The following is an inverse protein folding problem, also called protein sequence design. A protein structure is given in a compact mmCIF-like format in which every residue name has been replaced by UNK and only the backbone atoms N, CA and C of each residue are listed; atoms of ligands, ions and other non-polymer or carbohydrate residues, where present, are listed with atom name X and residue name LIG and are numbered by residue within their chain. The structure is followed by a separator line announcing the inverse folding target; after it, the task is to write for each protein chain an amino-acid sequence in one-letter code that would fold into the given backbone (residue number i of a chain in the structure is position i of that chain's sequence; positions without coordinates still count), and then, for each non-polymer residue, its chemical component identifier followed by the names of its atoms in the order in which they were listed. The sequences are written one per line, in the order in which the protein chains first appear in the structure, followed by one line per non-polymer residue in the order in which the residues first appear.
data_IF_780674213617
#
_entry.id   IF_780674213617
#
_cell.length_a   1.000
_cell.length_b   1.000
_cell.length_c   1.000
_cell.angle_alpha   90.00
_cell.angle_beta   90.00
_cell.angle_gamma   90.00
#
_symmetry.space_group_name_H-M   'P 1'
#
loop_
_entity.id
_entity.type
_entity.pdbx_description
1 polymer ?
#
# COMPACT_ATOMS: atom_id res chain seq x y z
N UNK A 1 -15.43 20.95 -33.90
CA UNK A 1 -14.43 19.51 -34.92
C UNK A 1 -14.58 18.93 -33.81
N UNK A 2 -15.35 17.86 -33.60
CA UNK A 2 -15.37 16.67 -32.33
C UNK A 2 -14.44 15.39 -32.91
N UNK A 3 -13.23 15.66 -31.59
CA UNK A 3 -12.15 14.57 -32.10
C UNK A 3 -13.05 13.24 -31.36
N UNK A 4 -13.30 12.26 -32.93
CA UNK A 4 -13.45 10.70 -32.68
C UNK A 4 -12.99 10.21 -31.41
N UNK A 5 -13.34 9.91 -30.14
CA UNK A 5 -12.95 9.58 -29.70
C UNK A 5 -13.16 7.99 -29.80
N UNK A 6 -11.51 6.97 -30.21
CA UNK A 6 -11.81 5.43 -29.67
C UNK A 6 -12.62 4.95 -29.09
N UNK A 7 -13.75 3.94 -29.56
CA UNK A 7 -14.44 3.04 -28.96
C UNK A 7 -13.43 2.38 -27.69
N UNK A 8 -13.56 2.35 -26.76
CA UNK A 8 -13.00 1.67 -25.47
C UNK A 8 -13.58 -0.29 -25.58
N UNK A 9 -12.17 -0.59 -25.04
CA UNK A 9 -12.06 -1.55 -25.42
C UNK A 9 -12.23 -2.32 -23.80
N UNK A 10 -13.10 -3.62 -23.54
CA UNK A 10 -13.16 -4.08 -22.52
C UNK A 10 -12.87 -5.66 -22.38
N UNK A 11 -11.82 -5.15 -21.51
CA UNK A 11 -11.05 -7.01 -21.51
C UNK A 11 -11.52 -7.75 -20.10
N UNK A 12 -11.92 -8.91 -20.26
CA UNK A 12 -12.56 -9.53 -18.78
C UNK A 12 -11.45 -10.99 -19.21
N UNK A 13 -10.56 -11.26 -18.01
CA UNK A 13 -9.84 -12.25 -18.10
C UNK A 13 -10.12 -12.97 -16.97
N UNK A 14 -10.45 -14.18 -16.70
CA UNK A 14 -11.06 -15.04 -15.43
C UNK A 14 -11.30 -16.65 -15.78
N UNK A 15 -11.55 -16.98 -14.25
CA UNK A 15 -11.37 -18.78 -14.03
C UNK A 15 -12.34 -18.84 -15.04
N UNK A 16 -12.87 -19.75 -15.68
CA UNK A 16 -13.72 -20.26 -16.89
C UNK A 16 -14.28 -21.03 -15.80
N UNK A 17 -14.45 -21.75 -15.05
CA UNK A 17 -15.13 -22.14 -14.19
C UNK A 17 -16.10 -21.01 -12.85
N UNK A 18 -15.72 -20.10 -12.91
CA UNK A 18 -15.88 -19.37 -11.83
C UNK A 18 -17.63 -18.45 -12.21
N UNK A 19 -18.29 -17.96 -11.75
CA UNK A 19 -19.62 -17.75 -12.08
C UNK A 19 -19.60 -16.32 -12.13
N UNK A 20 -18.62 -15.45 -11.22
CA UNK A 20 -18.09 -13.84 -11.79
C UNK A 20 -17.58 -13.89 -12.85
N UNK A 21 -16.37 -14.29 -13.46
CA UNK A 21 -16.33 -14.47 -14.69
C UNK A 21 -17.23 -14.55 -15.84
N UNK A 22 -18.42 -15.63 -15.70
CA UNK A 22 -19.37 -15.60 -16.64
C UNK A 22 -20.55 -14.35 -16.29
N UNK A 23 -20.65 -13.55 -15.26
CA UNK A 23 -21.15 -12.03 -15.40
C UNK A 23 -20.65 -11.24 -14.97
N UNK A 24 -19.34 -11.54 -15.22
CA UNK A 24 -18.10 -9.81 -16.43
C UNK A 24 -18.59 -10.29 -17.69
N UNK A 25 -18.49 -11.14 -18.68
CA UNK A 25 -18.30 -11.56 -19.69
C UNK A 25 -19.28 -11.34 -20.07
N UNK A 26 -20.85 -11.41 -19.64
CA UNK A 26 -22.10 -10.73 -20.15
C UNK A 26 -22.72 -9.66 -20.14
N UNK A 27 -22.00 -8.83 -19.08
CA UNK A 27 -22.17 -7.67 -19.47
C UNK A 27 -20.81 -6.87 -19.75
N UNK A 28 -20.09 -7.25 -20.06
CA UNK A 28 -19.00 -6.82 -21.01
C UNK A 28 -19.66 -6.72 -22.85
N UNK A 29 -20.16 -8.05 -22.56
CA UNK A 29 -21.23 -8.14 -24.40
C UNK A 29 -22.21 -7.17 -24.02
N UNK A 30 -23.03 -7.09 -23.32
CA UNK A 30 -24.44 -5.83 -22.98
C UNK A 30 -23.88 -4.49 -23.57
N UNK A 31 -22.72 -3.99 -23.25
CA UNK A 31 -22.21 -2.76 -22.98
C UNK A 31 -21.93 -2.38 -24.55
N UNK A 32 -21.37 -3.45 -25.25
CA UNK A 32 -21.11 -3.33 -26.67
C UNK A 32 -22.56 -3.12 -27.38
N UNK A 33 -23.75 -4.04 -27.00
CA UNK A 33 -25.02 -4.22 -27.70
C UNK A 33 -25.55 -2.72 -27.45
N UNK A 34 -25.24 -2.41 -26.02
CA UNK A 34 -26.52 -1.02 -25.90
C UNK A 34 -25.57 -0.25 -26.32
N UNK A 35 -24.25 0.08 -26.74
CA UNK A 35 -23.79 1.27 -26.80
C UNK A 35 -22.17 1.18 -27.85
N UNK A 36 -23.16 0.53 -29.04
CA UNK A 36 -22.07 -0.23 -30.10
C UNK A 36 -20.81 1.18 -30.73
N UNK A 37 -21.32 2.46 -30.68
CA UNK A 37 -19.96 3.34 -31.00
C UNK A 37 -19.46 3.99 -29.89
N UNK A 38 -19.27 3.50 -28.79
CA UNK A 38 -18.61 3.75 -27.73
C UNK A 38 -17.88 2.91 -27.03
N UNK A 39 -18.43 1.19 -27.64
CA UNK A 39 -17.55 -0.11 -27.20
C UNK A 39 -17.43 -0.89 -28.48
N UNK A 40 -15.65 -1.17 -28.22
CA UNK A 40 -15.43 -2.14 -29.22
C UNK A 40 -16.03 -3.47 -28.82
N UNK A 41 -15.99 -4.16 -29.27
CA UNK A 41 -16.06 -6.03 -29.33
C UNK A 41 -15.36 -6.10 -27.93
N UNK A 42 -15.39 -6.90 -26.51
CA UNK A 42 -14.85 -7.42 -25.85
C UNK A 42 -14.15 -8.21 -25.72
N UNK A 43 -12.68 -8.26 -25.48
CA UNK A 43 -11.76 -9.51 -25.29
C UNK A 43 -12.05 -10.07 -24.04
N UNK A 44 -12.08 -11.80 -24.36
CA UNK A 44 -12.31 -12.32 -23.13
C UNK A 44 -11.47 -13.15 -23.49
N UNK A 45 -11.18 -13.91 -22.18
CA UNK A 45 -9.39 -14.45 -21.67
C UNK A 45 -10.43 -15.63 -20.98
N UNK A 46 -10.81 -16.73 -21.49
CA UNK A 46 -11.33 -17.83 -19.79
C UNK A 46 -9.87 -18.96 -20.07
N UNK A 47 -9.71 -19.04 -18.64
CA UNK A 47 -8.56 -19.41 -18.22
C UNK A 47 -8.85 -20.96 -17.56
N UNK A 48 -8.37 -21.99 -17.94
CA UNK A 48 -8.66 -23.24 -16.93
C UNK A 48 -7.79 -22.94 -15.54
N UNK A 49 -7.93 -23.63 -14.51
CA UNK A 49 -7.33 -23.65 -13.25
C UNK A 49 -5.81 -23.23 -13.61
N UNK A 50 -4.72 -24.20 -14.32
CA UNK A 50 -3.78 -24.08 -14.71
C UNK A 50 -2.83 -22.72 -15.30
N UNK A 51 -3.97 -22.27 -16.03
CA UNK A 51 -3.70 -21.16 -17.15
C UNK A 51 -3.53 -19.92 -15.96
N UNK A 52 -4.72 -19.84 -15.32
CA UNK A 52 -5.40 -18.79 -14.41
C UNK A 52 -4.21 -19.18 -13.24
N UNK A 53 -3.69 -20.07 -12.21
CA UNK A 53 -2.74 -19.96 -11.42
C UNK A 53 -1.30 -19.40 -12.17
N UNK A 54 -1.16 -19.68 -13.51
CA UNK A 54 0.12 -18.93 -14.17
C UNK A 54 0.04 -17.26 -14.11
N UNK A 55 -1.59 -17.03 -15.09
CA UNK A 55 -1.50 -15.86 -14.96
C UNK A 55 -1.42 -14.66 -13.92
N UNK A 56 -2.21 -15.62 -12.55
CA UNK A 56 -2.02 -14.76 -11.08
C UNK A 56 -0.45 -14.48 -10.80
N UNK A 57 0.06 -16.04 -10.91
CA UNK A 57 2.01 -15.94 -10.74
C UNK A 57 2.58 -14.71 -11.46
N UNK A 58 2.16 -14.92 -13.14
CA UNK A 58 3.02 -13.67 -14.05
C UNK A 58 2.59 -12.46 -13.86
N UNK A 59 1.13 -11.93 -12.65
CA UNK A 59 0.11 -10.86 -12.16
C UNK A 59 0.94 -10.74 -11.45
N UNK A 60 1.47 -11.41 -10.20
CA UNK A 60 2.07 -11.05 -8.87
C UNK A 60 3.77 -10.17 -9.49
N UNK A 61 3.50 -9.29 -9.07
CA UNK A 61 4.41 -8.31 -9.38
C UNK A 61 5.21 -8.30 -7.29
N UNK A 62 5.68 -8.64 -7.00
CA UNK A 62 6.46 -8.66 -6.19
C UNK A 62 7.12 -6.76 -5.66
N UNK A 63 6.21 -6.53 -5.12
CA UNK A 63 6.99 -4.88 -4.91
C UNK A 63 7.43 -4.79 -3.36
N UNK A 64 8.94 -4.97 -3.52
CA UNK A 64 9.70 -4.61 -2.42
C UNK A 64 10.13 -3.70 -2.46
N UNK A 65 10.32 -2.58 -0.77
CA UNK A 65 10.71 -1.52 -0.33
C UNK A 65 11.59 -1.38 0.76
N UNK A 66 12.41 -0.75 0.67
CA UNK A 66 13.35 -0.62 2.20
C UNK A 66 12.95 0.40 2.86
N UNK A 67 13.11 0.70 4.39
CA UNK A 67 13.02 2.14 4.87
C UNK A 67 14.70 1.99 5.96
N UNK A 68 15.65 2.42 5.28
CA UNK A 68 16.64 2.56 6.19
C UNK A 68 16.79 3.40 7.31
N UNK A 69 16.76 2.92 8.94
CA UNK A 69 16.19 3.41 9.85
C UNK A 69 17.69 3.64 11.02
N UNK A 70 17.48 5.09 11.56
CA UNK A 70 18.43 6.04 12.53
C UNK A 70 17.53 6.26 13.62
N UNK A 71 18.39 6.03 15.05
CA UNK A 71 18.19 6.54 16.03
C UNK A 71 19.32 7.73 16.79
N UNK A 72 18.69 8.37 16.88
CA UNK A 72 19.81 9.84 17.19
C UNK A 72 21.07 9.91 16.08
N UNK A 73 20.58 9.99 14.89
CA UNK A 73 21.33 10.14 13.54
C UNK A 73 22.18 8.82 13.27
N UNK A 74 22.04 7.67 14.36
CA UNK A 74 23.01 6.11 14.31
C UNK A 74 22.17 5.82 13.38
N UNK A 75 22.82 5.06 12.13
CA UNK A 75 22.13 4.01 11.44
C UNK A 75 22.06 2.46 12.64
N UNK A 76 20.91 2.32 12.52
CA UNK A 76 20.60 0.63 13.62
C UNK A 76 20.18 -0.66 12.49
N UNK A 77 20.07 -0.04 10.95
CA UNK A 77 19.33 -1.33 10.20
C UNK A 77 18.42 -1.17 9.24
N UNK A 78 18.49 -1.61 7.99
CA UNK A 78 17.69 -1.58 7.09
C UNK A 78 16.17 -2.56 7.42
N UNK A 79 14.89 -2.11 7.15
CA UNK A 79 13.44 -2.64 7.28
C UNK A 79 13.03 -2.78 5.53
N UNK A 80 12.93 -3.97 5.79
CA UNK A 80 12.94 -4.35 3.99
C UNK A 80 11.22 -5.29 4.29
N UNK A 81 10.20 -4.92 3.11
CA UNK A 81 8.74 -5.26 3.12
C UNK A 81 8.49 -5.67 1.75
N UNK A 82 8.04 -6.90 1.82
CA UNK A 82 7.35 -7.08 0.47
C UNK A 82 5.87 -6.34 0.66
N UNK A 83 5.38 -5.91 -0.13
CA UNK A 83 3.67 -5.49 -0.58
C UNK A 83 2.99 -5.98 -1.48
N UNK A 84 1.75 -6.18 -0.71
CA UNK A 84 0.91 -7.42 -1.44
C UNK A 84 0.08 -6.33 -2.84
N UNK A 85 1.06 -6.27 -3.55
CA UNK A 85 0.14 -5.05 -5.12
C UNK A 85 -0.75 -5.81 -5.73
N UNK A 86 -0.92 -7.28 -5.38
CA UNK A 86 -1.91 -7.96 -5.93
C UNK A 86 -3.39 -7.79 -5.36
N UNK A 87 -3.24 -8.03 -3.66
CA UNK A 87 -4.31 -7.56 -3.09
C UNK A 87 -5.07 -6.03 -2.60
N UNK A 88 -3.79 -5.14 -2.15
CA UNK A 88 -4.14 -4.07 -2.16
C UNK A 88 -3.04 -2.90 -3.39
N UNK A 89 -3.77 -2.77 -4.99
CA UNK A 89 -2.58 -2.12 -5.68
C UNK A 89 -2.31 -0.66 -5.16
N UNK A 90 -4.05 0.28 -4.89
CA UNK A 90 -3.58 1.46 -4.81
C UNK A 90 -3.11 2.08 -3.07
N UNK A 91 -3.21 1.22 -2.62
CA UNK A 91 -2.37 1.45 -1.24
C UNK A 91 -0.96 1.07 -0.66
N UNK A 92 -0.37 -0.17 -1.95
CA UNK A 92 0.68 -0.61 -1.75
C UNK A 92 1.41 0.77 -2.89
N UNK A 93 0.67 0.84 -3.99
CA UNK A 93 1.09 1.93 -5.30
C UNK A 93 1.70 3.67 -4.23
N UNK A 94 0.97 4.00 -3.32
CA UNK A 94 0.86 5.01 -2.28
C UNK A 94 2.36 4.83 -1.66
N UNK A 95 1.99 3.62 -1.28
CA UNK A 95 3.41 3.61 -0.01
C UNK A 95 5.00 3.34 -0.46
N UNK A 96 4.77 3.02 -2.02
CA UNK A 96 6.07 2.44 -3.17
C UNK A 96 6.42 4.00 -3.72
N UNK A 97 5.49 4.65 -4.11
CA UNK A 97 5.94 6.09 -4.39
C UNK A 97 6.36 6.96 -3.50
N UNK A 98 5.54 7.34 -2.09
CA UNK A 98 6.08 7.85 -0.93
C UNK A 98 7.85 7.51 -0.76
N UNK A 99 8.34 6.10 -0.85
CA UNK A 99 9.42 5.70 -0.60
C UNK A 99 10.26 5.87 -1.72
N UNK A 100 10.24 6.06 -2.74
CA UNK A 100 10.31 6.21 -3.95
C UNK A 100 11.23 8.21 -3.93
N UNK A 101 10.24 8.52 -3.61
CA UNK A 101 10.34 10.24 -3.41
C UNK A 101 9.38 11.16 -5.32
N UNK A 102 9.50 12.09 -5.40
CA UNK A 102 10.12 12.99 -6.74
C UNK A 102 8.60 13.51 -7.28
N UNK A 103 7.50 12.36 -6.49
CA UNK A 103 6.36 13.36 -6.70
C UNK A 103 6.03 14.64 -5.78
N UNK A 104 5.36 15.59 -6.19
CA UNK A 104 5.40 16.72 -5.25
C UNK A 104 3.99 16.87 -4.78
N UNK A 105 3.49 17.77 -3.62
CA UNK A 105 2.73 17.97 -3.39
C UNK A 105 2.12 18.83 -4.13
N UNK A 106 0.56 18.84 -4.58
CA UNK A 106 0.40 20.03 -5.19
C UNK A 106 -0.57 21.17 -3.91
N UNK A 107 -0.62 20.57 -3.00
CA UNK A 107 -0.94 21.39 -1.51
C UNK A 107 0.09 22.42 -1.00
N UNK A 108 1.34 21.47 -0.38
CA UNK A 108 2.55 21.99 -0.21
C UNK A 108 3.87 22.55 -1.00
N UNK A 109 3.74 21.94 -2.29
CA UNK A 109 4.99 22.00 -3.35
C UNK A 109 6.15 21.43 -2.83
N UNK A 110 5.78 20.57 -1.43
CA UNK A 110 6.70 20.13 -0.99
C UNK A 110 6.59 18.64 -1.68
N UNK A 111 8.25 17.67 -1.66
CA UNK A 111 8.03 16.91 -2.39
C UNK A 111 7.67 15.42 -1.14
N UNK A 112 6.96 14.35 -1.67
CA UNK A 112 5.96 13.61 -1.21
C UNK A 112 7.07 12.14 -0.77
N UNK A 113 7.42 11.92 0.39
CA UNK A 113 8.41 11.03 0.47
C UNK A 113 8.81 10.60 1.56
N UNK A 114 9.02 9.50 2.26
CA UNK A 114 9.17 9.24 3.57
C UNK A 114 10.97 9.27 4.10
N UNK A 115 11.63 9.73 3.32
CA UNK A 115 12.99 10.04 3.64
C UNK A 115 12.87 11.65 4.25
N UNK A 116 13.85 11.37 5.81
CA UNK A 116 13.72 12.17 6.63
C UNK A 116 12.25 12.31 7.60
N UNK A 117 11.49 11.51 6.84
CA UNK A 117 9.93 11.34 8.42
C UNK A 117 10.12 10.79 9.31
N UNK A 118 9.56 10.88 10.37
CA UNK A 118 9.99 10.24 11.80
C UNK A 118 8.97 9.21 11.97
N UNK A 119 9.59 8.22 12.95
CA UNK A 119 8.61 7.81 14.12
C UNK A 119 8.41 8.40 15.38
N UNK A 120 7.00 8.70 15.18
CA UNK A 120 6.18 9.65 16.46
C UNK A 120 5.45 9.24 17.00
N UNK A 121 5.32 7.82 16.91
CA UNK A 121 4.35 7.05 17.72
C UNK A 121 4.67 5.68 18.13
N UNK A 122 4.90 5.34 19.57
CA UNK A 122 6.01 3.62 19.52
C UNK A 122 4.45 3.15 20.41
N UNK A 123 3.56 2.43 20.23
CA UNK A 123 2.54 1.85 21.41
C UNK A 123 3.55 0.33 21.41
N UNK A 124 3.65 0.18 22.73
CA UNK A 124 4.61 -1.03 23.08
C UNK A 124 3.19 -1.80 24.01
N UNK A 125 3.07 -3.04 23.55
CA UNK A 125 4.01 -3.72 22.37
C UNK A 125 2.89 -3.45 21.17
N UNK A 126 2.60 -3.13 20.90
CA UNK A 126 1.31 -3.37 19.99
C UNK A 126 1.69 -3.48 18.37
N UNK A 127 2.10 -1.90 18.24
CA UNK A 127 3.07 -0.82 16.98
C UNK A 127 3.49 -0.45 17.03
N UNK A 128 4.36 0.20 16.00
CA UNK A 128 4.89 1.37 16.23
C UNK A 128 4.72 2.14 14.73
N UNK A 129 4.66 3.58 15.12
CA UNK A 129 3.82 4.28 13.88
C UNK A 129 4.38 5.69 13.30
N UNK A 130 4.97 5.72 11.99
CA UNK A 130 5.70 6.79 11.47
C UNK A 130 4.70 7.23 10.06
N UNK A 131 5.85 8.17 8.91
CA UNK A 131 4.89 8.00 7.89
C UNK A 131 4.30 9.58 7.93
N UNK A 132 4.02 10.49 8.89
CA UNK A 132 3.88 11.94 8.75
C UNK A 132 5.04 12.86 7.54
N UNK A 133 4.42 12.02 6.46
CA UNK A 133 5.82 12.96 5.62
C UNK A 133 5.60 14.82 6.13
N UNK A 134 4.32 15.07 6.46
CA UNK A 134 4.87 16.89 6.71
C UNK A 134 5.30 17.61 8.39
N UNK A 135 5.48 16.78 9.28
CA UNK A 135 5.40 17.08 10.58
C UNK A 135 5.16 15.77 11.45
N UNK A 136 5.18 15.82 12.91
CA UNK A 136 5.29 15.22 14.06
C UNK A 136 3.49 13.97 14.37
N UNK A 137 3.11 13.86 13.32
CA UNK A 137 1.98 12.88 14.00
C UNK A 137 0.86 13.40 13.79
N UNK A 138 0.57 14.67 13.32
CA UNK A 138 -0.63 15.07 12.77
C UNK A 138 -0.95 15.43 11.47
N UNK A 139 -0.35 15.43 10.39
CA UNK A 139 -0.42 15.59 9.26
C UNK A 139 -0.24 14.42 8.28
N UNK A 140 0.70 14.41 7.20
CA UNK A 140 0.92 13.44 6.14
C UNK A 140 -0.29 13.47 4.68
N UNK A 141 0.16 13.30 3.97
CA UNK A 141 -0.86 13.83 2.33
C UNK A 141 -0.45 11.70 1.66
N UNK A 142 -1.38 11.52 0.75
CA UNK A 142 -1.11 10.64 0.12
C UNK A 142 -0.74 11.16 -1.51
N UNK A 143 0.21 10.42 -2.33
CA UNK A 143 -0.01 10.54 -3.55
C UNK A 143 -1.45 10.68 -4.57
N UNK A 144 -1.95 10.77 -3.96
CA UNK A 144 -3.49 10.82 -4.32
C UNK A 144 -4.50 12.23 -4.05
N UNK A 145 -3.91 12.67 -3.27
CA UNK A 145 -4.64 14.20 -2.32
C UNK A 145 -4.59 14.02 -0.80
N UNK A 146 -4.78 14.57 -0.04
CA UNK A 146 -5.18 14.57 1.03
C UNK A 146 -5.38 13.26 2.06
N UNK A 147 -6.42 12.35 1.70
CA UNK A 147 -6.73 10.94 2.06
C UNK A 147 -7.14 10.17 0.53
N UNK A 148 -7.01 8.78 0.67
CA UNK A 148 -7.67 7.92 -0.23
C UNK A 148 -8.88 6.48 0.95
N UNK A 149 -9.68 6.42 -0.02
CA UNK A 149 -9.91 5.62 0.21
C UNK A 149 -9.42 3.58 1.58
N UNK A 150 -10.16 2.77 2.36
CA UNK A 150 -10.28 2.03 2.65
C UNK A 150 -10.26 1.04 1.13
N UNK A 151 -9.13 0.37 0.45
CA UNK A 151 -9.22 -0.24 -0.06
C UNK A 151 -9.79 -1.57 -0.25
N UNK A 152 -9.54 -2.46 0.48
CA UNK A 152 -9.81 -3.46 1.06
C UNK A 152 -9.05 -3.70 2.41
N UNK A 153 -9.92 -5.30 3.49
CA UNK A 153 -9.51 -5.60 4.32
C UNK A 153 -9.50 -6.77 4.10
N UNK A 154 -9.01 -7.91 2.97
CA UNK A 154 -8.63 -9.28 2.88
C UNK A 154 -7.37 -9.55 3.81
N UNK A 155 -6.55 -8.88 3.71
CA UNK A 155 -5.07 -9.12 4.72
C UNK A 155 -5.51 -9.36 6.10
N UNK A 156 -5.67 -9.97 7.17
CA UNK A 156 -5.36 -9.61 8.33
C UNK A 156 -4.09 -9.72 9.04
N UNK A 157 -4.37 -9.05 10.45
CA UNK A 157 -3.18 -8.46 11.28
C UNK A 157 -2.72 -9.24 12.06
N UNK A 158 -2.14 -10.58 11.71
CA UNK A 158 -2.04 -12.28 12.49
C UNK A 158 -0.96 -12.09 13.34
N UNK A 159 0.29 -11.37 13.23
CA UNK A 159 1.19 -11.14 14.14
C UNK A 159 2.44 -9.70 13.64
N UNK A 160 4.10 -10.08 13.94
CA UNK A 160 4.92 -8.71 13.96
C UNK A 160 5.48 -9.05 12.90
N UNK A 161 5.30 -7.69 12.28
CA UNK A 161 5.50 -7.18 11.01
C UNK A 161 5.13 -6.66 9.74
N UNK A 162 3.93 -6.94 10.31
CA UNK A 162 2.71 -6.22 9.21
C UNK A 162 2.50 -5.21 9.24
N UNK A 163 2.32 -4.28 8.24
CA UNK A 163 2.49 -3.51 8.04
C UNK A 163 0.98 -3.00 7.37
N UNK A 164 0.38 -1.89 7.84
CA UNK A 164 -0.82 -0.95 8.17
C UNK A 164 -1.06 0.44 7.66
N UNK A 165 -1.77 0.87 6.97
CA UNK A 165 -2.19 2.05 7.20
C UNK A 165 -2.46 2.72 8.65
N UNK A 166 -2.41 3.73 9.19
CA UNK A 166 -2.81 4.19 9.96
C UNK A 166 -3.66 5.47 9.44
N UNK A 167 -4.50 5.19 10.02
CA UNK A 167 -6.19 6.61 9.57
C UNK A 167 -7.04 7.25 10.47
N UNK A 168 -7.35 8.19 10.29
CA UNK A 168 -8.52 8.94 11.28
C UNK A 168 -9.83 8.40 11.02
N UNK A 169 -9.95 7.21 10.92
CA UNK A 169 -11.65 6.97 10.84
C UNK A 169 -11.63 6.11 9.30
N UNK A 170 -13.13 6.13 8.73
CA UNK A 170 -12.91 5.27 7.83
C UNK A 170 -12.70 6.69 6.43
N UNK A 171 -11.97 5.67 5.35
CA UNK A 171 -11.67 6.14 3.88
C UNK A 171 -10.80 7.32 4.45
N UNK A 172 -9.45 7.46 5.60
CA UNK A 172 -8.73 8.63 5.26
C UNK A 172 -7.38 8.18 5.59
N UNK A 173 -7.07 7.19 4.79
CA UNK A 173 -5.78 7.02 4.61
C UNK A 173 -4.83 7.98 4.01
N UNK A 174 -3.82 8.04 4.32
CA UNK A 174 -2.58 9.25 4.09
C UNK A 174 -1.31 9.09 3.37
N UNK A 175 -0.49 9.19 4.65
CA UNK A 175 1.00 8.56 4.20
C UNK A 175 1.37 7.73 5.64
N UNK A 176 0.23 8.01 6.72
CA UNK A 176 0.77 7.71 8.09
C UNK A 176 0.71 5.74 8.12
N UNK A 177 1.69 5.01 8.42
CA UNK A 177 1.54 3.95 8.22
C UNK A 177 2.27 3.35 9.73
N UNK A 178 1.64 1.83 10.23
CA UNK A 178 2.33 1.47 11.67
C UNK A 178 2.71 -0.22 10.74
N UNK A 179 4.07 -0.08 12.16
CA UNK A 179 4.10 -1.89 11.61
C UNK A 179 4.28 -2.60 12.87
N UNK A 180 3.28 -3.76 13.15
CA UNK A 180 3.10 -4.45 14.33
C UNK A 180 3.57 -5.12 14.77
N UNK A 181 3.64 -5.18 16.21
CA UNK A 181 4.99 -5.59 16.87
C UNK A 181 4.19 -7.43 17.44
N UNK A 182 3.10 -7.80 17.24
CA UNK A 182 2.27 -8.81 17.92
C UNK A 182 0.81 -8.73 16.94
N UNK A 183 0.16 -9.92 17.02
CA UNK A 183 -0.90 -9.56 16.44
C UNK A 183 -1.62 -8.51 17.13
N UNK A 184 -2.85 -8.01 16.35
CA UNK A 184 -3.51 -7.23 16.72
C UNK A 184 -4.91 -7.50 15.75
N UNK A 185 -5.71 -8.35 16.04
CA UNK A 185 -7.07 -8.56 15.18
C UNK A 185 -8.21 -8.26 15.37
N UNK A 186 -8.27 -6.53 16.06
CA UNK A 186 -9.05 -5.84 16.30
C UNK A 186 -9.01 -4.84 15.63
N UNK A 187 -7.79 -4.38 14.87
CA UNK A 187 -7.60 -3.68 13.62
C UNK A 187 -8.02 -4.07 12.33
N UNK A 188 -8.84 -5.46 12.22
CA UNK A 188 -8.95 -6.17 11.13
C UNK A 188 -10.52 -5.34 10.55
N UNK A 189 -10.76 -5.44 9.67
CA UNK A 189 -11.54 -3.80 8.57
C UNK A 189 -11.78 -2.55 9.00
N UNK A 190 -10.61 -2.43 9.77
CA UNK A 190 -10.61 -1.05 10.38
C UNK A 190 -9.68 -0.09 10.10
N UNK A 191 -8.55 -1.02 9.53
CA UNK A 191 -7.03 -0.64 8.87
C UNK A 191 -6.58 -1.47 7.96
N UNK A 192 -6.30 -0.92 6.50
CA UNK A 192 -5.67 -1.73 5.54
C UNK A 192 -4.53 -1.80 6.12
N UNK A 193 -4.09 -3.72 6.21
CA UNK A 193 -2.49 -4.20 5.83
C UNK A 193 -2.39 -4.40 4.32
N UNK A 194 -1.12 -4.01 4.24
CA UNK A 194 -1.21 -4.06 2.35
C UNK A 194 0.48 -4.65 2.86
N UNK A 195 1.03 -5.04 3.82
CA UNK A 195 2.33 -5.62 3.02
C UNK A 195 3.20 -6.20 4.92
N UNK A 196 4.18 -7.01 4.55
CA UNK A 196 5.11 -7.56 5.46
C UNK A 196 6.00 -7.46 5.61
N UNK A 197 7.09 -6.97 6.73
CA UNK A 197 8.35 -7.14 7.34
C UNK A 197 9.08 -8.70 6.67
N UNK A 198 9.84 -8.26 5.47
CA UNK A 198 10.65 -10.02 5.54
C UNK A 198 12.16 -10.00 5.72
N UNK A 199 13.12 -8.95 5.68
CA UNK A 199 14.24 -8.04 6.57
C UNK A 199 14.05 -7.10 7.61
N UNK A 200 14.98 -7.27 8.49
CA UNK A 200 15.19 -6.13 9.66
C UNK A 200 14.68 -6.34 10.64
N UNK A 201 14.74 -7.46 11.29
CA UNK A 201 14.01 -7.90 12.29
C UNK A 201 14.35 -7.56 13.67
N UNK A 202 15.89 -7.17 13.63
CA UNK A 202 16.75 -6.61 14.44
C UNK A 202 16.62 -4.91 14.86
N UNK A 203 16.45 -4.31 13.26
CA UNK A 203 16.20 -3.09 13.61
C UNK A 203 14.61 -2.46 14.48
N UNK A 204 13.68 -3.50 13.54
CA UNK A 204 12.39 -3.30 14.30
C UNK A 204 12.80 -3.48 16.01
N UNK A 205 13.33 -4.64 16.39
CA UNK A 205 13.56 -4.65 18.03
C UNK A 205 14.40 -3.47 18.80
N UNK A 206 14.84 -2.74 18.00
CA UNK A 206 15.81 -2.13 18.50
C UNK A 206 15.06 -0.39 18.49
N UNK A 207 14.44 -0.41 17.43
CA UNK A 207 13.35 0.82 17.29
C UNK A 207 12.02 0.39 18.61
N UNK A 208 11.83 -0.71 18.48
CA UNK A 208 10.30 -0.98 19.36
C UNK A 208 10.94 -0.88 20.83
N UNK A 209 12.44 -0.64 21.22
CA UNK A 209 13.18 -0.83 22.17
C UNK A 209 13.33 0.79 23.29
N UNK A 210 13.28 1.75 22.18
CA UNK A 210 13.57 3.40 22.27
C UNK A 210 12.63 3.65 23.53
N UNK A 211 13.64 4.32 24.43
CA UNK A 211 12.28 4.63 25.39
C UNK A 211 10.77 5.86 25.22
N UNK A 212 9.84 6.09 25.46
CA UNK A 212 9.12 6.70 25.30
C UNK A 212 8.06 7.70 26.21
N UNK A 213 7.48 8.95 26.01
CA UNK A 213 6.63 9.43 26.89
C UNK A 213 5.55 9.70 26.69
N UNK A 214 4.64 9.34 27.00
CA UNK A 214 3.67 9.40 25.80
C UNK A 214 3.26 8.47 24.91
N UNK A 215 3.56 7.37 24.69
CA UNK A 215 4.15 6.91 23.32
C UNK A 215 4.93 7.55 22.29
N UNK A 216 5.08 9.03 22.45
CA UNK A 216 6.49 9.54 22.03
C UNK A 216 7.83 9.26 22.34
N UNK A 217 8.92 8.78 21.19
CA UNK A 217 9.88 8.74 21.56
C UNK A 217 10.52 9.42 22.21
N UNK A 218 11.44 9.83 23.22
CA UNK A 218 12.21 10.34 23.51
C UNK A 218 13.63 10.85 22.87
N UNK A 219 14.20 9.86 21.82
CA UNK A 219 15.07 10.55 20.92
C UNK A 219 14.12 10.45 19.33
N UNK A 220 15.00 10.78 18.57
CA UNK A 220 14.38 11.14 17.11
C UNK A 220 14.57 9.68 16.65
N UNK A 221 13.64 8.96 15.73
CA UNK A 221 14.10 7.96 15.11
C UNK A 221 13.43 8.36 13.61
N UNK A 222 14.11 7.98 13.16
CA UNK A 222 14.09 8.62 11.45
C UNK A 222 14.27 7.23 10.28
N UNK A 223 13.25 7.75 9.32
CA UNK A 223 13.84 7.18 8.41
C UNK A 223 15.00 7.74 7.44
N UNK A 224 16.32 7.42 7.50
CA UNK A 224 17.16 8.32 7.48
C UNK A 224 17.25 8.33 5.45
N UNK A 225 16.87 7.31 4.73
CA UNK A 225 17.08 6.94 3.13
C UNK A 225 15.56 5.73 2.93
N UNK A 226 14.72 5.95 1.82
CA UNK A 226 13.77 4.68 1.19
C UNK A 226 14.00 4.89 0.66
N UNK A 227 13.44 3.58 -0.80
CA UNK A 227 13.04 3.33 -1.97
C UNK A 227 12.46 1.93 -2.42
N UNK A 228 12.14 1.78 -3.52
CA UNK A 228 12.11 0.34 -4.26
C UNK A 228 13.46 -0.53 -4.14
N UNK A 229 12.86 -1.53 -4.06
CA UNK A 229 14.24 -2.83 -3.91
C UNK A 229 13.94 -3.47 -4.91
N UNK A 230 14.77 -3.72 -5.88
CA UNK A 230 15.03 -5.17 -7.20
C UNK A 230 15.85 -5.84 -6.53
N UNK A 231 15.64 -7.52 -6.47
CA UNK A 231 16.78 -8.50 -5.66
C UNK A 231 17.81 -8.37 -6.96
#
# INVERSE_FOLDING_TARGET
MDCERLPVVVEVTGLLQDPAFHVAKCTAEALKLEFPSKFADPVVHPLFEFAWNEYLQAKKKHVFVYLDIAIEEQPIGTLLFELFSDVCPKTCENFRALCEGGVMSPRSGQELTYKNSCFHRLVKPVWIQGGDITGKGDGGESIYGPTFEDENFAIPHKGRGVLGMANKGRHSNGSQFYITLQPVPYLDKKCVAFGQLIEGTEALQRLEAVPTHNDRPRVACKVTNCGTFQP
#
